data_IF_578678096718
#
_entry.id   IF_578678096718
#
_cell.length_a   1.000
_cell.length_b   1.000
_cell.length_c   1.000
_cell.angle_alpha   90.00
_cell.angle_beta   90.00
_cell.angle_gamma   90.00
#
_symmetry.space_group_name_H-M   'P 1'
#
loop_
_entity.id
_entity.type
_entity.pdbx_description
1 polymer ?
#
# COMPACT_ATOMS: atom_id res chain seq x y z
N UNK A 1 63.09 38.84 -5.69
CA UNK A 1 62.40 37.60 -5.42
C UNK A 1 61.08 38.14 -5.58
N UNK A 2 60.08 37.46 -6.53
CA UNK A 2 59.05 37.47 -6.53
C UNK A 2 58.15 36.90 -5.84
N UNK A 3 56.92 37.02 -4.84
CA UNK A 3 56.29 36.23 -3.98
C UNK A 3 54.75 36.40 -4.64
N UNK A 4 54.89 34.68 -4.94
CA UNK A 4 53.17 34.20 -5.68
C UNK A 4 52.75 34.22 -4.60
N UNK A 5 51.60 34.89 -4.15
CA UNK A 5 50.66 34.12 -3.57
C UNK A 5 49.77 33.86 -4.50
N UNK A 6 49.34 32.41 -4.34
CA UNK A 6 48.39 31.37 -5.18
C UNK A 6 47.43 31.61 -4.17
N UNK A 7 46.10 32.26 -4.25
CA UNK A 7 44.61 32.36 -3.50
C UNK A 7 43.93 31.09 -4.10
N UNK A 8 43.77 30.34 -3.63
CA UNK A 8 42.88 28.75 -3.16
C UNK A 8 41.29 29.06 -2.89
N UNK A 9 40.63 29.73 -4.50
CA UNK A 9 39.02 29.77 -4.25
C UNK A 9 38.71 28.57 -4.06
N UNK A 10 37.88 28.45 -2.28
CA UNK A 10 37.52 27.55 -2.49
C UNK A 10 35.73 27.87 -2.36
N UNK A 11 35.34 26.73 -3.84
CA UNK A 11 34.36 26.76 -3.89
C UNK A 11 33.47 26.18 -2.69
N UNK A 12 32.52 27.06 -1.94
CA UNK A 12 31.85 26.54 -0.87
C UNK A 12 30.34 26.16 -1.84
N UNK A 13 30.56 24.52 -2.15
CA UNK A 13 29.69 23.81 -2.52
C UNK A 13 28.45 24.11 -1.63
N UNK A 14 27.14 24.84 -1.64
CA UNK A 14 25.99 25.20 -0.87
C UNK A 14 25.58 23.63 -1.48
N UNK A 15 25.73 22.30 -0.60
CA UNK A 15 24.38 21.64 -0.72
C UNK A 15 23.06 21.59 -0.10
N UNK A 16 22.65 22.77 -1.32
CA UNK A 16 21.38 22.36 -0.74
C UNK A 16 20.76 21.56 -0.94
N UNK A 17 20.24 20.76 0.44
CA UNK A 17 19.11 19.77 0.73
C UNK A 17 18.26 19.85 -0.41
N UNK A 18 17.94 19.09 -0.86
CA UNK A 18 16.94 19.06 -1.65
C UNK A 18 15.61 18.97 -1.13
N UNK A 19 15.20 19.77 -0.82
CA UNK A 19 13.95 20.12 0.08
C UNK A 19 12.85 19.13 -0.82
N UNK A 20 11.89 18.52 0.04
CA UNK A 20 11.41 17.34 -0.55
C UNK A 20 10.12 17.22 0.55
N UNK A 21 8.61 17.28 0.07
CA UNK A 21 7.59 16.66 0.65
C UNK A 21 7.51 15.11 0.80
N UNK A 22 7.73 13.92 1.95
CA UNK A 22 7.67 12.85 2.33
C UNK A 22 6.81 12.66 2.28
N UNK A 23 6.06 11.12 2.13
CA UNK A 23 5.12 10.23 2.82
C UNK A 23 6.06 9.24 2.93
N UNK A 24 5.58 8.50 4.31
CA UNK A 24 6.15 7.22 5.00
C UNK A 24 5.31 6.60 5.26
N UNK A 25 5.39 5.09 5.33
CA UNK A 25 4.29 4.39 5.34
C UNK A 25 5.11 3.32 5.33
N UNK A 26 4.13 2.14 6.57
CA UNK A 26 4.68 1.05 7.59
C UNK A 26 2.89 0.48 7.96
N UNK A 27 3.21 -1.16 7.60
CA UNK A 27 2.43 -1.87 8.55
C UNK A 27 3.21 -2.44 9.77
N UNK A 28 4.34 -2.30 10.32
CA UNK A 28 4.92 -2.86 11.20
C UNK A 28 5.99 -2.15 11.96
N UNK A 29 4.87 -1.53 12.86
CA UNK A 29 5.17 -0.57 14.26
C UNK A 29 6.20 -0.75 14.87
N UNK A 30 5.89 -2.09 15.92
CA UNK A 30 6.45 -2.82 16.38
C UNK A 30 6.46 -4.10 16.06
N UNK A 31 7.39 -5.08 16.27
CA UNK A 31 7.45 -6.53 16.12
C UNK A 31 6.40 -7.57 16.66
N UNK A 32 5.13 -7.00 17.28
CA UNK A 32 4.06 -7.63 18.03
C UNK A 32 3.09 -7.78 17.76
N UNK A 33 1.62 -8.22 17.61
CA UNK A 33 0.97 -9.07 17.40
C UNK A 33 -0.21 -7.78 16.36
N UNK A 34 0.33 -6.41 17.23
CA UNK A 34 -0.24 -5.40 16.17
C UNK A 34 -0.17 -4.90 14.80
N UNK A 35 1.50 -5.44 14.74
CA UNK A 35 1.49 -4.93 12.77
C UNK A 35 0.32 -6.37 11.72
N UNK A 36 0.56 -5.42 10.95
CA UNK A 36 -0.55 -5.89 10.07
C UNK A 36 -0.34 -6.41 8.69
N UNK A 37 0.43 -7.75 8.43
CA UNK A 37 0.53 -8.35 7.40
C UNK A 37 -0.23 -8.20 6.31
N UNK A 38 0.38 -8.19 4.93
CA UNK A 38 -0.78 -8.35 3.71
C UNK A 38 -0.46 -9.37 3.03
N UNK A 39 -1.43 -10.11 2.65
CA UNK A 39 -1.91 -11.40 1.97
C UNK A 39 -2.35 -11.50 0.84
N UNK A 40 -2.14 -12.34 -0.09
CA UNK A 40 -2.29 -12.43 -1.36
C UNK A 40 -4.05 -13.27 -1.26
N UNK A 41 -4.63 -13.02 -2.37
CA UNK A 41 -6.20 -13.55 -2.42
C UNK A 41 -6.25 -14.73 -2.05
N UNK A 42 -5.15 -15.63 -1.39
CA UNK A 42 -4.81 -16.87 -1.05
C UNK A 42 -4.63 -17.56 -0.15
N UNK A 43 -4.60 -15.57 1.09
CA UNK A 43 -4.26 -15.80 2.32
C UNK A 43 -2.88 -15.92 2.52
N UNK A 44 -1.86 -16.22 1.34
CA UNK A 44 -0.17 -15.96 1.80
C UNK A 44 0.22 -14.72 1.39
N UNK A 45 1.28 -14.52 2.72
CA UNK A 45 1.84 -13.18 3.07
C UNK A 45 2.58 -12.82 1.57
N UNK A 46 2.64 -11.63 1.09
CA UNK A 46 3.33 -10.77 -0.02
C UNK A 46 4.44 -11.18 0.10
N UNK A 47 5.38 -11.78 -0.97
CA UNK A 47 6.72 -12.29 -0.44
C UNK A 47 7.50 -10.61 -0.98
N UNK A 48 8.80 -10.64 0.28
CA UNK A 48 10.14 -9.46 0.15
C UNK A 48 10.06 -9.43 -1.24
N UNK A 49 10.30 -7.85 -1.87
CA UNK A 49 10.81 -7.49 -2.98
C UNK A 49 10.11 -7.49 -4.62
N UNK A 50 8.38 -8.23 -3.59
CA UNK A 50 7.77 -8.43 -4.52
C UNK A 50 6.52 -7.62 -3.81
N UNK A 51 5.17 -7.64 -5.20
CA UNK A 51 3.76 -6.95 -5.06
C UNK A 51 4.33 -5.32 -5.28
N UNK A 52 3.24 -4.74 -4.89
CA UNK A 52 2.81 -3.11 -5.61
C UNK A 52 2.46 -2.81 -3.96
N UNK A 53 3.25 -1.78 -3.44
CA UNK A 53 3.16 -0.39 -2.32
C UNK A 53 3.19 0.60 -2.78
N UNK A 54 2.11 1.55 -2.96
CA UNK A 54 2.52 3.32 -2.92
C UNK A 54 1.44 3.87 -1.77
N UNK A 55 2.15 4.90 -1.57
CA UNK A 55 1.12 6.40 -1.07
C UNK A 55 0.94 7.54 -2.41
N UNK A 56 -0.36 7.60 -2.31
CA UNK A 56 -0.76 8.64 -3.57
C UNK A 56 -1.67 9.38 -3.48
N UNK A 57 -2.61 9.21 -4.73
CA UNK A 57 -3.99 9.95 -4.81
C UNK A 57 -5.37 9.49 -5.84
N UNK A 58 -6.57 9.44 -5.67
CA UNK A 58 -7.44 9.58 -6.51
C UNK A 58 -7.62 10.62 -6.39
N UNK A 59 -8.55 11.00 -7.76
CA UNK A 59 -9.97 11.67 -8.37
C UNK A 59 -11.05 11.20 -7.37
N UNK A 60 -11.71 10.29 -7.18
CA UNK A 60 -12.61 9.81 -6.11
C UNK A 60 -12.25 9.03 -5.47
N UNK A 61 -12.85 8.71 -4.79
CA UNK A 61 -13.06 7.43 -3.93
C UNK A 61 -13.09 5.89 -4.67
N UNK A 62 -12.36 5.06 -4.97
CA UNK A 62 -12.21 3.46 -5.36
C UNK A 62 -13.41 2.81 -5.50
N UNK A 63 -14.46 2.57 -5.96
CA UNK A 63 -15.48 1.64 -6.03
C UNK A 63 -15.08 0.16 -6.52
N UNK A 64 -14.26 0.14 -7.31
CA UNK A 64 -13.95 -0.87 -7.90
C UNK A 64 -12.38 -1.11 -8.60
N UNK A 65 -12.10 -2.65 -9.17
CA UNK A 65 -10.69 -3.23 -9.59
C UNK A 65 -9.98 -1.77 -10.80
N UNK A 66 -10.88 -1.37 -11.56
CA UNK A 66 -10.41 -0.43 -12.44
C UNK A 66 -10.63 1.18 -12.06
N UNK A 67 -11.02 1.63 -11.23
CA UNK A 67 -10.97 2.88 -10.66
C UNK A 67 -9.77 2.32 -9.96
N UNK A 68 -9.30 1.24 -9.03
CA UNK A 68 -7.88 1.75 -8.09
C UNK A 68 -6.52 1.45 -9.34
N UNK A 69 -7.14 0.76 -10.51
CA UNK A 69 -6.28 1.18 -11.59
C UNK A 69 -5.95 2.38 -11.80
N UNK A 70 -6.73 3.66 -11.60
CA UNK A 70 -6.46 4.83 -11.63
C UNK A 70 -5.98 5.48 -10.73
N UNK A 71 -5.19 5.06 -9.91
CA UNK A 71 -4.35 5.38 -8.80
C UNK A 71 -3.21 6.41 -9.51
N UNK A 72 -2.65 7.83 -8.91
CA UNK A 72 -1.79 8.08 -9.19
C UNK A 72 -0.75 8.14 -7.92
N UNK A 73 0.58 7.35 -8.14
CA UNK A 73 1.64 7.60 -6.71
C UNK A 73 1.94 8.77 -7.33
N UNK A 74 2.29 9.19 -5.43
CA UNK A 74 3.27 10.60 -5.34
C UNK A 74 4.49 10.40 -5.54
N UNK A 75 5.33 11.52 -6.08
CA UNK A 75 6.47 11.36 -6.17
C UNK A 75 7.60 9.82 -6.26
N UNK A 76 8.52 9.82 -6.18
CA UNK A 76 9.72 8.93 -6.10
C UNK A 76 10.27 8.14 -5.18
N UNK A 77 9.87 7.05 -5.09
CA UNK A 77 10.69 6.13 -3.95
C UNK A 77 10.23 4.40 -4.30
N UNK A 78 10.47 3.63 -3.37
CA UNK A 78 10.45 2.10 -3.77
C UNK A 78 9.14 1.90 -3.74
N UNK A 79 7.90 0.83 -4.27
CA UNK A 79 7.19 0.23 -4.54
C UNK A 79 6.90 -0.93 -3.89
N UNK A 80 7.94 -2.15 -3.68
CA UNK A 80 7.97 -3.48 -3.35
C UNK A 80 7.77 -3.42 -2.23
N UNK A 81 7.55 -4.56 -1.72
CA UNK A 81 7.32 -5.38 -0.30
C UNK A 81 8.66 -5.30 0.11
N UNK A 82 9.34 -3.99 1.05
CA UNK A 82 10.57 -4.21 2.06
C UNK A 82 10.56 -4.18 3.20
N UNK A 83 11.06 -4.37 4.26
CA UNK A 83 10.96 -3.93 5.67
C UNK A 83 12.82 -4.40 6.45
N UNK A 84 12.87 -3.46 7.49
CA UNK A 84 14.18 -4.12 8.17
C UNK A 84 14.10 -5.42 8.31
N UNK A 85 13.10 -6.13 8.82
CA UNK A 85 13.25 -7.16 9.94
C UNK A 85 13.34 -8.57 8.67
N UNK A 86 13.16 -8.21 7.41
CA UNK A 86 12.89 -9.26 6.64
C UNK A 86 12.12 -10.66 6.17
N UNK A 87 10.76 -9.86 6.63
CA UNK A 87 9.68 -10.57 6.55
C UNK A 87 8.63 -10.46 6.03
N UNK A 88 8.17 -11.43 5.17
CA UNK A 88 6.72 -11.40 4.32
C UNK A 88 5.79 -10.62 4.46
N UNK A 89 4.97 -10.02 3.57
CA UNK A 89 4.05 -9.38 4.28
C UNK A 89 3.69 -8.03 4.71
N UNK A 90 5.06 -7.41 4.86
CA UNK A 90 5.37 -6.22 5.13
C UNK A 90 6.01 -5.49 4.49
N UNK A 91 5.88 -4.12 4.72
CA UNK A 91 6.29 -2.99 4.51
C UNK A 91 7.15 -1.81 5.27
N UNK A 92 7.99 -0.97 4.89
CA UNK A 92 8.79 -0.07 5.68
C UNK A 92 9.57 0.93 4.65
N UNK A 93 8.85 1.91 4.33
CA UNK A 93 8.69 2.54 2.90
C UNK A 93 8.66 3.99 2.81
N UNK A 94 9.15 4.67 1.96
CA UNK A 94 8.47 6.42 1.79
C UNK A 94 8.96 6.96 0.43
N UNK A 95 8.13 7.55 -0.02
CA UNK A 95 8.20 8.49 -1.61
C UNK A 95 7.91 9.98 -0.91
N UNK A 96 8.94 10.63 -1.72
CA UNK A 96 8.90 11.78 -2.03
C UNK A 96 9.17 12.89 -3.22
N UNK A 97 8.30 14.19 -3.21
CA UNK A 97 8.77 15.01 -4.11
C UNK A 97 8.73 15.97 -3.57
N UNK A 98 8.89 17.31 -4.38
CA UNK A 98 8.70 18.70 -4.02
C UNK A 98 7.32 19.30 -4.03
N UNK A 99 7.16 19.74 -3.24
CA UNK A 99 5.15 20.57 -2.41
C UNK A 99 6.30 22.00 -1.84
N UNK A 100 6.49 22.61 -2.78
CA UNK A 100 7.05 23.96 -1.99
C UNK A 100 6.02 24.67 -1.40
N UNK A 101 6.21 25.42 -0.16
CA UNK A 101 5.10 26.57 0.18
C UNK A 101 4.92 27.39 -0.23
N UNK A 102 3.00 27.33 -0.19
CA UNK A 102 2.25 27.84 -0.75
C UNK A 102 1.82 27.32 -2.21
N UNK A 103 2.22 26.06 -2.47
CA UNK A 103 1.78 25.30 -3.83
C UNK A 103 0.31 25.26 -3.77
N UNK A 104 -0.82 25.24 -3.96
CA UNK A 104 -2.48 25.36 -3.89
C UNK A 104 -2.74 24.11 -5.11
N UNK A 105 -2.11 23.75 -6.29
CA UNK A 105 -2.53 22.82 -7.22
C UNK A 105 -2.50 21.53 -6.80
N UNK A 106 -2.57 20.55 -7.19
CA UNK A 106 -2.85 19.29 -6.93
C UNK A 106 -1.05 18.66 -6.59
N UNK A 107 -0.90 18.28 -5.40
CA UNK A 107 -1.67 16.98 -4.58
C UNK A 107 -2.30 18.05 -3.61
N UNK A 108 -2.03 18.98 -3.64
CA UNK A 108 -2.19 20.03 -2.11
C UNK A 108 -3.64 19.52 -1.70
N UNK A 109 -4.42 19.42 -0.65
CA UNK A 109 -5.27 18.91 -0.09
C UNK A 109 -6.43 17.97 -0.55
N UNK A 110 -5.45 17.45 -2.02
CA UNK A 110 -6.35 15.43 -1.90
C UNK A 110 -6.08 14.94 -0.80
N UNK A 111 -7.16 13.88 -0.48
CA UNK A 111 -6.92 12.50 0.63
C UNK A 111 -5.75 12.02 -0.14
N UNK A 112 -4.93 11.22 1.02
CA UNK A 112 -3.75 10.66 0.68
C UNK A 112 -4.06 9.12 1.02
N UNK A 113 -3.95 8.09 -0.08
CA UNK A 113 -4.60 6.75 0.09
C UNK A 113 -2.70 5.92 -0.34
N UNK A 114 -2.78 4.70 0.65
CA UNK A 114 -2.08 3.52 0.07
C UNK A 114 -2.91 2.50 -0.37
N UNK A 115 -1.98 2.43 -1.66
CA UNK A 115 -2.09 1.29 -2.04
C UNK A 115 -1.14 0.48 -2.54
N UNK A 116 -2.31 -1.46 -2.56
CA UNK A 116 -1.24 -2.54 -1.90
C UNK A 116 -1.33 -3.42 -3.50
N UNK A 117 -1.32 -4.21 -3.88
CA UNK A 117 -1.34 -4.99 -5.16
C UNK A 117 -0.21 -5.91 -4.60
N UNK A 118 -0.90 -7.05 -5.26
CA UNK A 118 0.36 -8.66 -5.54
C UNK A 118 1.05 -8.25 -7.03
N UNK A 119 1.20 -7.83 -8.08
CA UNK A 119 1.46 -7.31 -9.02
C UNK A 119 3.35 -6.45 -8.47
N UNK A 120 3.79 -6.38 -10.08
CA UNK A 120 5.21 -5.47 -9.74
C UNK A 120 4.70 -4.10 -9.66
N UNK A 121 3.66 -3.58 -10.21
CA UNK A 121 3.09 -2.20 -10.59
C UNK A 121 1.39 -2.44 -10.86
N UNK A 122 1.03 -1.37 -10.20
CA UNK A 122 -0.71 -1.29 -11.08
C UNK A 122 -0.88 -1.99 -12.05
N UNK A 123 -0.20 -2.34 -13.19
CA UNK A 123 -0.65 -2.80 -14.46
C UNK A 123 -0.43 -4.69 -14.37
N UNK A 124 -0.06 -4.73 -13.39
CA UNK A 124 0.59 -6.21 -13.42
C UNK A 124 -0.62 -6.78 -12.68
N UNK A 125 -0.44 -6.40 -10.86
CA UNK A 125 -1.21 -6.56 -10.12
C UNK A 125 -2.83 -6.79 -10.85
N UNK A 126 -3.02 -8.19 -9.72
CA UNK A 126 -4.65 -8.28 -10.52
C UNK A 126 -5.82 -8.60 -9.08
N UNK A 127 -4.94 -8.84 -7.79
CA UNK A 127 -5.76 -8.19 -6.84
C UNK A 127 -4.83 -6.45 -5.83
N UNK A 128 -6.07 -5.96 -5.37
CA UNK A 128 -5.43 -5.28 -4.22
C UNK A 128 -5.84 -5.08 -3.07
N UNK A 129 -5.54 -3.96 -2.38
CA UNK A 129 -6.52 -3.45 -0.99
C UNK A 129 -6.21 -1.87 -1.24
N UNK A 130 -7.02 -0.79 -0.20
CA UNK A 130 -6.49 0.30 -0.50
C UNK A 130 -7.10 0.80 1.04
N UNK A 131 -6.18 1.29 1.47
CA UNK A 131 -6.10 1.96 2.71
C UNK A 131 -6.26 3.27 2.98
N UNK A 132 -7.29 3.80 3.84
CA UNK A 132 -7.43 5.42 3.98
C UNK A 132 -6.88 6.19 4.93
N UNK A 133 -6.24 6.73 5.55
CA UNK A 133 -5.18 6.90 6.71
C UNK A 133 -5.71 8.38 7.32
N UNK A 134 -7.26 8.79 6.34
CA UNK A 134 -7.84 10.11 6.93
C UNK A 134 -6.73 11.59 6.86
N UNK A 135 -5.36 10.92 5.68
CA UNK A 135 -4.50 12.00 5.90
C UNK A 135 -4.83 12.95 4.28
N UNK A 136 -4.38 14.11 4.48
CA UNK A 136 -4.77 15.24 3.09
C UNK A 136 -2.83 15.88 3.01
N UNK A 137 -2.78 15.80 1.67
CA UNK A 137 -1.48 16.54 1.39
C UNK A 137 -1.56 17.65 1.70
N UNK A 138 -0.14 18.03 2.24
CA UNK A 138 0.47 19.27 2.84
C UNK A 138 0.97 20.27 1.87
N UNK A 139 1.96 21.20 2.25
CA UNK A 139 3.13 21.62 1.49
C UNK A 139 4.10 21.95 2.38
N UNK A 140 5.40 21.91 1.59
CA UNK A 140 6.41 22.14 2.60
C UNK A 140 6.41 23.57 3.34
N UNK A 141 7.31 23.72 4.48
CA UNK A 141 7.37 24.88 5.57
C UNK A 141 8.92 25.77 4.78
N UNK A 142 9.01 26.82 5.47
CA UNK A 142 9.77 27.56 5.03
C UNK A 142 11.63 27.37 4.88
N UNK A 143 11.68 25.70 5.94
CA UNK A 143 13.11 25.50 5.38
C UNK A 143 12.95 24.15 4.43
N UNK A 144 11.62 24.05 3.69
CA UNK A 144 11.54 22.84 2.80
C UNK A 144 11.24 21.50 3.23
N UNK A 145 10.57 21.36 4.42
CA UNK A 145 10.87 20.09 4.83
C UNK A 145 8.72 20.39 5.02
N UNK A 146 8.64 18.68 4.52
CA UNK A 146 7.01 18.37 5.24
C UNK A 146 6.84 16.90 4.63
N UNK A 147 6.16 16.41 5.93
CA UNK A 147 5.75 14.70 5.93
C UNK A 147 4.47 14.66 6.15
N UNK A 148 4.14 13.37 6.44
CA UNK A 148 3.10 12.64 6.28
C UNK A 148 3.80 11.60 6.39
N UNK A 149 2.96 10.62 8.23
CA UNK A 149 3.04 9.54 8.45
C UNK A 149 2.12 8.29 8.59
N UNK A 150 2.35 7.50 7.40
CA UNK A 150 0.95 6.55 7.18
C UNK A 150 1.50 5.08 8.09
N UNK A 151 0.59 5.12 9.33
CA UNK A 151 1.09 3.83 10.75
C UNK A 151 -0.31 2.77 10.40
N UNK A 152 -0.05 1.76 9.76
CA UNK A 152 -0.89 0.74 9.55
C UNK A 152 -1.08 -0.58 10.76
N UNK A 153 -1.77 -0.38 11.57
CA UNK A 153 -1.46 -1.21 13.30
C UNK A 153 -3.24 -1.98 13.29
N UNK A 154 -3.34 -2.62 13.70
CA UNK A 154 -4.78 -3.68 14.07
C UNK A 154 -5.63 -2.43 15.06
N UNK A 155 -4.91 -1.31 15.50
CA UNK A 155 -5.98 -0.39 16.28
C UNK A 155 -6.14 0.49 15.34
N UNK A 156 -5.80 1.03 14.09
CA UNK A 156 -5.77 2.05 12.92
C UNK A 156 -6.40 1.24 11.49
N UNK A 157 -6.65 -0.07 11.78
CA UNK A 157 -7.07 -0.70 10.45
C UNK A 157 -8.80 -1.26 10.81
N UNK A 158 -9.87 -0.14 10.46
CA UNK A 158 -10.89 -0.43 10.36
C UNK A 158 -11.77 -0.83 9.37
N UNK A 159 -13.11 -0.70 9.06
CA UNK A 159 -13.97 -1.03 7.88
C UNK A 159 -13.96 0.31 7.59
N UNK A 160 -13.77 1.26 8.21
CA UNK A 160 -14.14 2.36 7.48
C UNK A 160 -12.69 2.92 6.70
N UNK A 161 -11.58 2.79 7.51
CA UNK A 161 -10.02 3.20 7.04
C UNK A 161 -9.50 2.26 5.81
N UNK A 162 -10.29 0.89 5.46
CA UNK A 162 -10.07 0.09 4.52
C UNK A 162 -11.12 0.18 3.11
N UNK A 163 -10.57 1.12 2.39
CA UNK A 163 -11.85 1.56 1.49
C UNK A 163 -11.55 0.19 0.41
N UNK A 164 -10.73 -0.48 -0.01
CA UNK A 164 -10.60 -1.96 -0.70
C UNK A 164 -9.92 -3.07 -0.16
N UNK A 165 -10.24 -4.47 -0.27
CA UNK A 165 -9.88 -5.21 0.46
C UNK A 165 -10.68 -6.62 1.46
N UNK A 166 -9.86 -7.07 1.93
CA UNK A 166 -10.71 -7.51 3.56
C UNK A 166 -9.82 -7.55 4.91
N UNK A 167 -10.51 -6.78 5.43
CA UNK A 167 -9.66 -7.44 6.65
C UNK A 167 -9.93 -8.82 7.23
N UNK A 168 -8.55 -9.58 7.81
CA UNK A 168 -8.60 -11.03 8.35
C UNK A 168 -8.11 -11.19 10.01
N UNK A 169 -8.79 -11.46 10.62
CA UNK A 169 -8.87 -11.88 12.02
C UNK A 169 -7.57 -12.53 12.34
N UNK A 170 -6.89 -12.89 13.04
CA UNK A 170 -5.78 -14.25 14.16
C UNK A 170 -5.20 -15.00 12.86
N UNK A 171 -4.04 -14.07 12.56
CA UNK A 171 -3.36 -14.39 11.04
C UNK A 171 -2.01 -14.70 11.79
N UNK A 172 -1.66 -16.27 11.55
CA UNK A 172 -0.18 -16.60 11.58
C UNK A 172 0.54 -16.65 10.30
N UNK A 173 1.50 -16.35 9.95
CA UNK A 173 2.22 -16.14 8.71
C UNK A 173 3.82 -17.16 8.96
N UNK A 174 3.51 -17.46 10.47
CA UNK A 174 4.84 -18.63 10.56
C UNK A 174 6.27 -17.82 11.50
N UNK A 175 6.20 -16.60 11.40
CA UNK A 175 6.72 -15.73 12.24
C UNK A 175 6.71 -16.33 13.98
N UNK A 176 5.82 -17.09 14.63
CA UNK A 176 5.56 -17.56 15.64
C UNK A 176 4.83 -16.95 16.91
N UNK A 177 4.29 -15.73 16.05
CA UNK A 177 3.29 -14.74 16.58
C UNK A 177 1.71 -14.89 15.93
N UNK A 178 0.98 -14.80 16.37
CA UNK A 178 -0.13 -14.63 16.16
C UNK A 178 -0.93 -12.73 15.58
N UNK A 179 -0.73 -12.58 14.51
CA UNK A 179 -1.62 -11.25 13.93
C UNK A 179 -2.51 -10.77 14.51
N UNK A 180 -2.80 -9.90 15.25
CA UNK A 180 -4.10 -9.53 15.57
C UNK A 180 -5.55 -9.46 14.19
N UNK A 181 -4.80 -8.71 13.00
CA UNK A 181 -5.06 -8.68 11.87
C UNK A 181 -4.47 -8.79 10.68
N UNK A 182 -4.89 -8.90 9.31
CA UNK A 182 -4.19 -8.33 8.50
C UNK A 182 -5.29 -8.10 7.59
N UNK A 183 -4.47 -7.92 6.61
CA UNK A 183 -4.94 -7.07 5.40
C UNK A 183 -4.54 -8.22 3.95
N UNK A 184 -6.02 -8.71 3.90
CA UNK A 184 -6.07 -9.82 2.27
C UNK A 184 -6.45 -8.81 1.08
N UNK A 185 -5.70 -8.98 -0.40
CA UNK A 185 -5.60 -8.62 -1.16
C UNK A 185 -6.99 -9.19 -2.10
N UNK A 186 -7.95 -7.80 -2.56
CA UNK A 186 -9.45 -8.49 -3.41
C UNK A 186 -10.48 -8.45 -2.39
N UNK A 187 -11.28 -8.52 -2.87
CA UNK A 187 -12.82 -7.99 -2.32
C UNK A 187 -13.25 -9.67 -1.16
N UNK A 188 -12.15 -9.98 -0.84
CA UNK A 188 -13.25 -11.64 -0.01
C UNK A 188 -13.97 -12.19 -0.64
N UNK A 189 -14.50 -11.88 -1.63
CA UNK A 189 -15.43 -12.97 -2.32
C UNK A 189 -14.48 -14.20 -2.97
N UNK A 190 -13.99 -15.17 -2.37
CA UNK A 190 -13.99 -16.20 -2.44
C UNK A 190 -15.64 -16.75 -2.27
N UNK A 191 -16.29 -16.47 -3.31
CA UNK A 191 -17.69 -16.94 -3.56
C UNK A 191 -17.41 -18.18 -4.09
N UNK A 192 -17.29 -19.42 -2.86
CA UNK A 192 -18.03 -20.35 -3.78
C UNK A 192 -18.95 -20.70 -4.97
N UNK A 193 -18.66 -20.02 -6.26
CA UNK A 193 -19.58 -20.22 -7.27
C UNK A 193 -20.83 -21.16 -6.95
N UNK A 194 -22.02 -21.17 -6.07
CA UNK A 194 -22.90 -21.77 -6.16
C UNK A 194 -22.64 -23.03 -7.39
N UNK A 195 -22.56 -24.67 -5.88
CA UNK A 195 -21.51 -25.06 -6.94
C UNK A 195 -22.53 -25.60 -8.10
N UNK A 196 -21.76 -25.51 -9.81
CA UNK A 196 -22.83 -25.39 -10.71
C UNK A 196 -22.58 -26.89 -10.75
N UNK A 197 -21.30 -28.05 -10.06
CA UNK A 197 -21.76 -29.31 -9.66
C UNK A 197 -22.89 -29.85 -9.28
N UNK A 198 -23.36 -28.66 -8.06
CA UNK A 198 -24.79 -29.44 -7.17
C UNK A 198 -25.93 -28.99 -8.07
N UNK A 199 -26.00 -28.29 -8.46
CA UNK A 199 -27.28 -27.73 -9.43
C UNK A 199 -27.10 -28.77 -10.54
N UNK A 200 -25.94 -29.42 -11.50
CA UNK A 200 -26.14 -30.20 -12.27
C UNK A 200 -26.14 -31.83 -11.39
N UNK A 201 -25.79 -32.30 -10.18
CA UNK A 201 -25.71 -33.24 -9.75
C UNK A 201 -27.40 -33.54 -9.71
N UNK A 202 -28.40 -32.48 -8.93
CA UNK A 202 -29.71 -32.05 -8.59
C UNK A 202 -30.88 -32.49 -10.26
N UNK A 203 -30.05 -31.91 -11.47
CA UNK A 203 -31.25 -32.09 -12.32
C UNK A 203 -30.85 -33.55 -12.71
N UNK A 204 -29.57 -34.09 -12.56
CA UNK A 204 -29.39 -35.33 -12.89
C UNK A 204 -29.94 -36.32 -11.98
N UNK A 205 -30.49 -36.24 -10.64
CA UNK A 205 -31.18 -36.79 -10.06
C UNK A 205 -32.93 -36.97 -10.52
N UNK A 206 -33.30 -35.76 -10.92
CA UNK A 206 -34.27 -35.38 -11.21
C UNK A 206 -34.43 -36.32 -12.41
N UNK A 207 -33.97 -36.23 -13.71
CA UNK A 207 -33.85 -36.96 -14.50
C UNK A 207 -33.62 -38.44 -14.64
N UNK A 208 -33.26 -39.14 -13.45
CA UNK A 208 -32.93 -40.66 -13.25
C UNK A 208 -34.49 -40.73 -12.56
N UNK A 209 -34.87 -40.21 -11.91
CA UNK A 209 -36.08 -40.22 -11.14
C UNK A 209 -37.31 -40.45 -11.96
N UNK A 210 -37.49 -39.67 -13.34
CA UNK A 210 -38.57 -39.74 -14.08
C UNK A 210 -38.24 -40.75 -15.41
N UNK A 211 -37.20 -41.81 -15.37
CA UNK A 211 -36.64 -42.67 -15.96
C UNK A 211 -37.53 -44.03 -15.12
N UNK A 212 -37.69 -43.79 -14.34
CA UNK A 212 -38.34 -45.47 -13.37
C UNK A 212 -39.98 -45.47 -13.17
N UNK A 213 -40.50 -44.43 -13.48
CA UNK A 213 -42.18 -44.70 -13.68
C UNK A 213 -42.61 -44.88 -15.45
#
# INVERSE_FOLDING_TARGET
MKKTVIASLAAVGLFSGASAYTVSFLNIAAADNTAVPVLDNTGVAIGLGSGFVAAGTFASVPGSIDEVRSFTPFGDGASAFQNSVGAAGFFDNSRSAPIPQGTTDAPVGASVYLVMGDGADLASSTDFAVFDPGLVFGTENAVGAGALDIIITSDSLTADSLVYGTIVPNVDTGLGLVFDEAIQLGEGAVIPEPSTSLLAALAGLALAARRRR
#
